data_IF_313660573724
#
_entry.id   IF_313660573724
#
_cell.length_a   1.000
_cell.length_b   1.000
_cell.length_c   1.000
_cell.angle_alpha   90.00
_cell.angle_beta   90.00
_cell.angle_gamma   90.00
#
_symmetry.space_group_name_H-M   'P 1'
#
loop_
_entity.id
_entity.type
_entity.pdbx_description
1 polymer ?
#
# COMPACT_ATOMS: atom_id res chain seq x y z
N UNK A 1 -14.63 5.87 -2.29
CA UNK A 1 -13.87 6.25 -3.35
C UNK A 1 -14.31 5.43 -4.62
N UNK A 2 -13.72 5.82 -5.77
CA UNK A 2 -13.53 5.13 -6.94
C UNK A 2 -12.64 4.50 -6.96
N UNK A 3 -12.12 3.49 -7.30
CA UNK A 3 -10.42 2.57 -7.70
C UNK A 3 -10.02 3.71 -8.47
N UNK A 4 -10.51 4.25 -9.48
CA UNK A 4 -9.63 5.52 -9.85
C UNK A 4 -9.37 6.58 -8.78
N UNK A 5 -9.93 7.15 -8.58
CA UNK A 5 -9.50 8.28 -7.42
C UNK A 5 -8.75 8.12 -6.63
N UNK A 6 -8.72 6.72 -5.94
CA UNK A 6 -7.36 6.32 -5.09
C UNK A 6 -6.22 5.94 -5.54
N UNK A 7 -6.71 6.24 -6.94
CA UNK A 7 -4.83 5.65 -8.20
C UNK A 7 -4.79 7.07 -8.04
N UNK A 8 -5.90 8.01 -8.65
CA UNK A 8 -4.96 10.01 -8.26
C UNK A 8 -4.36 10.18 -6.86
N UNK A 9 -5.26 9.59 -6.28
CA UNK A 9 -4.78 10.12 -4.70
C UNK A 9 -3.30 9.61 -4.71
N UNK A 10 -3.50 8.52 -4.62
CA UNK A 10 -1.71 7.72 -4.38
C UNK A 10 -0.61 8.74 -5.30
N UNK A 11 -0.82 8.67 -6.64
CA UNK A 11 0.06 9.85 -7.86
C UNK A 11 0.41 10.91 -7.09
N UNK A 12 -0.90 11.73 -6.59
CA UNK A 12 -0.93 13.16 -5.89
C UNK A 12 -0.19 12.92 -5.33
N UNK A 13 -0.15 12.37 -3.87
CA UNK A 13 0.46 12.05 -3.00
C UNK A 13 1.81 11.80 -2.84
N UNK A 14 2.21 10.80 -3.92
CA UNK A 14 3.77 10.60 -4.30
C UNK A 14 4.65 12.06 -4.95
N UNK A 15 3.47 12.57 -5.58
CA UNK A 15 4.21 14.33 -6.18
C UNK A 15 4.18 14.84 -5.28
N UNK A 16 3.67 15.17 -4.55
CA UNK A 16 3.78 16.52 -3.37
C UNK A 16 4.66 16.34 -2.79
N UNK A 17 5.32 14.87 -2.33
CA UNK A 17 6.32 14.33 -1.04
C UNK A 17 7.50 13.65 -1.82
N UNK A 18 8.57 14.53 -2.49
CA UNK A 18 9.68 14.11 -3.05
C UNK A 18 10.39 12.87 -1.90
N UNK A 19 10.50 13.01 -0.64
CA UNK A 19 10.68 11.65 -0.32
C UNK A 19 10.15 10.37 -0.34
N UNK A 20 8.71 10.31 -1.12
CA UNK A 20 8.24 9.46 -1.80
C UNK A 20 8.93 8.88 -3.25
N UNK A 21 9.39 9.37 -4.01
CA UNK A 21 9.43 9.24 -5.08
C UNK A 21 10.27 8.01 -5.34
N UNK A 22 9.83 7.09 -6.76
CA UNK A 22 9.87 5.66 -6.92
C UNK A 22 11.42 5.22 -5.89
N UNK A 23 12.61 6.07 -6.66
CA UNK A 23 13.64 5.66 -6.09
C UNK A 23 13.76 5.29 -4.80
N UNK A 24 12.95 6.13 -3.85
CA UNK A 24 12.90 5.99 -2.34
C UNK A 24 11.76 4.95 -1.91
N UNK A 25 11.25 4.91 -2.55
CA UNK A 25 10.03 3.19 -2.03
C UNK A 25 10.57 2.55 -2.71
N UNK A 26 11.13 2.37 -3.37
CA UNK A 26 11.93 0.52 -3.83
C UNK A 26 13.15 0.41 -3.06
N UNK A 27 14.16 1.80 -3.04
CA UNK A 27 15.15 1.19 -1.66
C UNK A 27 14.60 1.02 -0.07
N UNK A 28 13.69 2.12 0.20
CA UNK A 28 13.58 2.20 2.00
C UNK A 28 11.94 2.84 1.92
N UNK A 29 11.12 2.16 1.96
CA UNK A 29 9.72 2.85 1.95
C UNK A 29 9.25 2.41 3.29
N UNK A 30 9.79 1.80 4.44
CA UNK A 30 9.94 2.67 5.70
C UNK A 30 10.17 3.96 6.22
N UNK A 31 11.53 4.07 5.80
CA UNK A 31 11.96 5.61 5.83
C UNK A 31 11.63 6.65 5.16
N UNK A 32 10.70 6.46 3.99
CA UNK A 32 9.64 7.02 3.44
C UNK A 32 8.57 7.80 4.51
N UNK A 33 7.85 6.60 4.63
CA UNK A 33 6.52 6.81 5.77
C UNK A 33 7.22 7.82 7.54
N UNK A 34 8.60 7.11 7.88
CA UNK A 34 8.55 7.76 8.57
C UNK A 34 9.20 9.26 8.71
N UNK A 35 9.62 9.41 7.34
CA UNK A 35 9.96 11.25 6.82
C UNK A 35 8.65 12.04 7.04
N UNK A 36 7.45 11.42 7.27
CA UNK A 36 6.15 12.19 7.36
C UNK A 36 5.80 12.23 8.97
N UNK A 37 6.65 11.41 9.34
CA UNK A 37 6.31 11.65 11.08
C UNK A 37 5.21 9.97 11.46
N UNK A 38 5.12 8.99 10.49
CA UNK A 38 4.32 8.18 10.94
C UNK A 38 5.48 6.66 11.26
N UNK A 39 5.57 6.38 12.19
CA UNK A 39 6.70 5.44 12.95
C UNK A 39 6.25 4.38 12.30
N UNK A 40 7.15 3.11 12.20
CA UNK A 40 6.85 2.09 11.42
C UNK A 40 7.53 0.59 13.27
N UNK A 41 6.41 0.04 13.31
CA UNK A 41 6.97 -0.86 14.25
C UNK A 41 7.03 -2.13 13.65
N UNK A 42 7.36 -3.44 14.49
CA UNK A 42 7.64 -5.03 14.05
C UNK A 42 6.92 -5.53 14.95
N UNK A 43 6.29 -6.49 14.95
CA UNK A 43 5.73 -7.46 16.09
C UNK A 43 5.46 -8.78 15.60
N UNK A 44 5.71 -9.88 16.22
CA UNK A 44 5.56 -11.04 15.68
C UNK A 44 4.08 -11.80 15.97
N UNK A 45 3.01 -10.80 16.04
CA UNK A 45 1.70 -10.61 16.32
C UNK A 45 1.31 -11.98 17.25
N UNK A 46 2.08 -12.66 18.07
CA UNK A 46 1.93 -13.39 19.08
C UNK A 46 0.73 -13.14 20.24
N UNK A 47 0.58 -11.57 20.40
CA UNK A 47 -0.78 -11.52 21.10
C UNK A 47 -2.01 -11.38 20.40
N UNK A 48 -2.29 -11.75 19.69
CA UNK A 48 -3.11 -12.17 19.03
C UNK A 48 -3.42 -13.54 19.01
N UNK A 49 -4.83 -13.79 19.15
CA UNK A 49 -5.67 -15.31 18.85
C UNK A 49 -4.98 -16.05 18.13
N UNK A 50 -4.79 -15.30 16.96
CA UNK A 50 -4.57 -16.05 15.44
C UNK A 50 -3.26 -15.00 14.41
N UNK A 51 -1.93 -15.35 15.41
CA UNK A 51 -0.86 -14.71 14.87
C UNK A 51 -0.83 -14.35 13.40
N UNK A 52 -1.06 -15.55 12.35
CA UNK A 52 -0.41 -16.12 11.24
C UNK A 52 -1.38 -14.93 10.61
N UNK A 53 -2.92 -14.93 10.77
CA UNK A 53 -3.33 -14.29 10.07
C UNK A 53 -3.41 -12.73 10.13
N UNK A 54 -2.72 -12.02 10.66
CA UNK A 54 -2.69 -10.78 11.08
C UNK A 54 -1.13 -10.15 10.11
N UNK A 55 -1.36 -9.32 9.48
CA UNK A 55 -0.40 -9.14 8.44
C UNK A 55 0.50 -7.82 8.96
N UNK A 56 -0.32 -7.33 9.40
CA UNK A 56 -0.42 -5.70 10.70
C UNK A 56 -1.77 -4.87 10.68
N UNK A 57 -1.58 -3.78 11.38
CA UNK A 57 -2.18 -2.87 11.93
C UNK A 57 -2.25 -1.39 12.20
N UNK A 58 -2.56 -0.82 12.41
CA UNK A 58 -2.78 0.44 12.84
C UNK A 58 -3.25 1.38 13.92
N UNK A 59 -2.38 2.06 14.54
CA UNK A 59 -2.98 2.23 16.01
C UNK A 59 -2.57 3.91 15.90
N UNK A 60 -3.31 4.63 17.14
CA UNK A 60 -2.72 5.63 17.48
C UNK A 60 -2.31 6.22 18.64
N UNK A 61 -0.95 6.56 19.07
CA UNK A 61 -0.55 6.65 20.46
C UNK A 61 -0.65 7.81 20.87
N UNK A 62 -0.01 7.74 22.52
CA UNK A 62 -0.37 8.89 24.05
C UNK A 62 -0.20 10.19 22.83
N UNK A 63 0.24 10.28 22.17
CA UNK A 63 0.71 11.19 21.45
C UNK A 63 -0.20 12.09 20.30
N UNK A 64 -1.29 11.05 19.77
CA UNK A 64 -2.23 11.45 19.31
C UNK A 64 -1.46 11.26 17.56
N UNK A 65 -0.59 10.52 17.38
CA UNK A 65 -0.22 10.06 16.10
C UNK A 65 -0.52 8.60 15.46
N UNK A 66 -0.50 8.48 14.34
CA UNK A 66 -0.37 7.30 13.84
C UNK A 66 0.70 6.72 13.60
N UNK A 67 0.44 5.08 14.39
CA UNK A 67 1.90 4.34 13.79
C UNK A 67 1.38 3.14 13.20
N UNK A 68 2.11 2.38 12.11
CA UNK A 68 1.62 1.22 11.94
C UNK A 68 2.73 0.09 12.37
N UNK A 69 2.01 -1.25 13.08
CA UNK A 69 3.00 -2.47 13.05
C UNK A 69 2.86 -3.07 12.17
N UNK A 70 3.65 -4.04 11.93
CA UNK A 70 4.16 -5.19 10.95
C UNK A 70 4.29 -6.41 11.48
N UNK A 71 3.58 -7.59 10.79
CA UNK A 71 4.07 -8.57 11.29
C UNK A 71 5.64 -9.05 10.71
N UNK A 72 6.48 -9.20 11.56
CA UNK A 72 7.96 -9.60 11.26
C UNK A 72 8.45 -10.85 10.96
N UNK A 73 7.63 -11.92 10.75
CA UNK A 73 7.78 -12.98 10.38
C UNK A 73 7.29 -12.80 9.01
N UNK A 74 7.09 -12.08 8.33
CA UNK A 74 6.68 -12.20 6.48
C UNK A 74 7.97 -11.61 5.99
N UNK A 75 7.79 -12.12 4.83
CA UNK A 75 8.90 -11.92 3.72
C UNK A 75 9.13 -10.23 3.44
N UNK A 76 9.95 -9.80 3.27
CA UNK A 76 10.40 -8.09 3.04
C UNK A 76 8.95 -8.06 2.02
N UNK A 77 9.02 -8.55 0.64
CA UNK A 77 7.80 -8.11 -0.10
C UNK A 77 6.30 -7.75 0.57
N UNK A 78 6.33 -8.64 1.35
CA UNK A 78 4.82 -8.90 2.08
C UNK A 78 4.81 -7.59 3.30
N UNK A 79 5.71 -7.75 3.84
CA UNK A 79 5.93 -6.10 4.68
C UNK A 79 5.63 -5.01 3.88
N UNK A 80 6.14 -4.88 2.82
CA UNK A 80 6.41 -3.77 1.71
C UNK A 80 4.86 -3.08 1.34
N UNK A 81 4.10 -4.42 1.25
CA UNK A 81 2.61 -4.04 0.82
C UNK A 81 2.22 -3.77 1.86
N UNK A 82 1.86 -4.02 3.29
CA UNK A 82 1.20 -4.13 4.58
C UNK A 82 1.42 -2.97 4.71
N UNK A 83 2.46 -2.09 4.52
CA UNK A 83 2.83 -1.07 5.20
C UNK A 83 2.23 0.06 4.20
N UNK A 84 2.12 -0.40 2.83
CA UNK A 84 1.71 0.63 2.09
C UNK A 84 0.40 0.60 2.11
N UNK A 85 -0.54 -0.93 2.75
CA UNK A 85 -1.52 -0.76 3.02
C UNK A 85 -1.95 0.07 4.05
N UNK A 86 -1.36 -0.31 5.47
CA UNK A 86 -1.65 0.23 6.47
C UNK A 86 -1.75 2.07 6.66
N UNK A 87 -0.58 2.50 5.47
CA UNK A 87 -0.32 3.83 5.68
C UNK A 87 -1.50 4.66 4.20
N UNK A 88 -2.74 3.13 3.89
CA UNK A 88 -3.37 3.87 2.97
C UNK A 88 -5.41 4.38 3.95
N UNK A 89 -4.60 3.41 4.90
CA UNK A 89 -5.88 3.45 6.12
C UNK A 89 -5.69 5.34 6.95
N UNK A 90 -4.36 5.23 7.25
CA UNK A 90 -4.10 6.54 7.92
C UNK A 90 -4.41 7.67 6.77
N UNK A 91 -4.09 7.80 5.53
CA UNK A 91 -4.22 9.14 4.81
C UNK A 91 -5.60 9.23 4.01
N UNK A 92 -6.10 7.61 3.98
CA UNK A 92 -7.41 8.00 3.02
C UNK A 92 -8.70 8.32 3.82
N UNK A 93 -8.35 7.16 5.36
CA UNK A 93 -9.91 6.75 5.89
C UNK A 93 -9.56 7.79 7.36
N UNK A 94 -8.42 7.80 7.84
CA UNK A 94 -8.33 8.36 8.95
C UNK A 94 -8.17 10.34 8.72
N UNK A 95 -7.57 10.10 7.40
CA UNK A 95 -7.56 11.56 6.48
C UNK A 95 -6.40 12.46 7.72
N UNK A 96 -5.44 12.01 8.08
CA UNK A 96 -4.24 12.47 8.76
C UNK A 96 -3.09 12.57 7.39
N UNK A 97 -2.77 13.67 7.46
CA UNK A 97 -2.36 14.94 8.83
C UNK A 97 -3.65 15.84 8.85
N UNK A 98 -4.62 15.95 7.85
CA UNK A 98 -5.49 17.02 7.49
C UNK A 98 -6.64 17.10 8.66
N UNK A 99 -7.17 15.94 9.84
CA UNK A 99 -7.35 15.43 10.75
C UNK A 99 -6.74 15.19 11.83
N UNK A 100 -7.12 15.75 12.98
CA UNK A 100 -6.41 15.46 14.45
C UNK A 100 -6.99 14.13 14.21
N UNK A 101 -5.85 13.05 15.08
CA UNK A 101 -6.45 11.76 15.25
C UNK A 101 -6.73 11.90 16.73
N UNK A 102 -7.74 10.92 17.30
CA UNK A 102 -7.74 10.92 19.15
C UNK A 102 -8.34 9.81 19.30
N UNK A 103 -7.28 8.76 20.10
CA UNK A 103 -6.70 7.52 20.21
C UNK A 103 -8.15 6.56 20.57
N UNK A 104 -9.39 7.32 21.59
CA UNK A 104 -10.25 7.13 21.27
C UNK A 104 -11.61 7.65 20.40
N UNK A 105 -11.78 8.50 19.43
CA UNK A 105 -12.12 8.44 18.45
C UNK A 105 -12.17 7.68 17.19
N UNK A 106 -10.68 7.35 17.04
CA UNK A 106 -10.49 6.14 15.92
C UNK A 106 -11.25 5.04 15.83
N UNK A 107 -11.41 4.70 17.77
CA UNK A 107 -12.14 3.13 17.41
C UNK A 107 -13.10 3.26 17.21
N UNK A 108 -13.83 4.51 17.44
CA UNK A 108 -15.10 4.54 16.80
C UNK A 108 -15.58 4.86 15.80
N UNK A 109 -14.93 5.72 15.13
CA UNK A 109 -15.26 5.53 13.58
C UNK A 109 -15.09 4.30 12.98
N UNK A 110 -13.97 3.10 13.17
CA UNK A 110 -14.34 2.32 12.81
C UNK A 110 -15.21 1.57 13.29
N UNK A 111 -15.91 1.62 14.18
CA UNK A 111 -17.31 0.78 14.76
C UNK A 111 -18.51 1.80 13.91
N UNK A 112 -18.52 2.80 13.24
CA UNK A 112 -19.60 3.32 13.01
C UNK A 112 -19.87 2.70 11.61
N UNK A 113 -18.80 2.52 10.89
CA UNK A 113 -18.15 2.05 9.93
C UNK A 113 -18.46 0.63 9.79
N UNK A 114 -18.76 -0.37 10.23
CA UNK A 114 -18.75 -1.52 10.49
C UNK A 114 -20.04 -2.39 10.06
N UNK A 115 -20.58 -2.19 8.92
CA UNK A 115 -21.27 -2.47 7.91
C UNK A 115 -20.08 -3.40 7.24
N UNK A 116 -20.61 -5.03 6.87
CA UNK A 116 -19.77 -5.80 6.23
C UNK A 116 -19.12 -5.56 4.62
N UNK A 117 -20.15 -4.91 4.22
CA UNK A 117 -20.49 -4.05 3.03
C UNK A 117 -18.73 -2.90 2.87
N UNK A 118 -19.04 -1.72 3.97
CA UNK A 118 -18.23 -1.12 3.99
C UNK A 118 -17.24 -0.91 4.60
N UNK A 119 -16.85 -2.36 5.56
CA UNK A 119 -15.19 -2.94 5.74
C UNK A 119 -14.57 -3.54 4.46
N UNK A 120 -15.25 -4.09 3.69
CA UNK A 120 -14.80 -4.92 2.46
C UNK A 120 -14.41 -3.31 1.66
N UNK A 121 -15.08 -2.12 1.39
CA UNK A 121 -14.77 -1.04 0.35
C UNK A 121 -13.46 -0.69 1.22
N UNK A 122 -13.36 -0.19 2.50
CA UNK A 122 -12.05 0.54 3.00
C UNK A 122 -11.14 -0.90 2.78
N UNK A 123 -11.32 -1.87 2.62
CA UNK A 123 -9.98 -2.86 2.83
C UNK A 123 -9.57 -2.39 0.88
N UNK A 124 -10.77 -2.63 0.36
CA UNK A 124 -10.26 -2.30 -1.57
C UNK A 124 -9.70 -1.37 -1.77
N UNK A 125 -9.63 -0.32 -1.00
CA UNK A 125 -9.29 1.15 -1.02
C UNK A 125 -8.00 1.28 -0.63
N UNK A 126 -7.31 0.42 0.68
CA UNK A 126 -6.20 0.56 0.75
C UNK A 126 -5.56 -0.12 0.32
N UNK A 127 -5.83 -1.68 -0.32
CA UNK A 127 -5.48 -2.38 -1.14
C UNK A 127 -4.37 -1.48 -3.18
N UNK A 128 -5.81 -0.89 -3.39
CA UNK A 128 -5.73 -0.57 -4.23
C UNK A 128 -4.51 1.08 -3.82
N UNK A 129 -4.94 1.93 -3.29
CA UNK A 129 -3.84 2.82 -2.72
C UNK A 129 -2.69 2.05 -2.57
N UNK A 130 -2.13 0.65 -1.56
CA UNK A 130 -0.82 0.15 -1.93
C UNK A 130 -0.17 -0.19 -2.88
N UNK A 131 -1.37 -0.63 -3.82
CA UNK A 131 -0.32 -0.97 -5.39
C UNK A 131 -0.52 0.17 -5.80
N UNK A 132 -1.39 1.05 -6.08
CA UNK A 132 -0.68 2.58 -7.00
C UNK A 132 -0.02 2.83 -6.20
N UNK A 133 0.85 3.13 -5.18
CA UNK A 133 2.15 3.52 -4.20
C UNK A 133 3.28 2.92 -4.64
N UNK A 134 3.33 1.63 -4.01
CA UNK A 134 4.45 0.62 -4.97
C UNK A 134 4.64 0.38 -6.13
N UNK A 135 3.85 0.17 -7.11
CA UNK A 135 3.95 0.07 -8.27
C UNK A 135 2.90 0.44 -9.27
N UNK A 136 3.51 1.83 -9.75
CA UNK A 136 2.27 2.79 -10.16
C UNK A 136 1.68 2.29 -11.63
N UNK A 137 0.42 2.28 -12.06
CA UNK A 137 0.13 1.74 -13.88
C UNK A 137 0.68 2.83 -14.32
N UNK A 138 0.70 4.07 -14.22
CA UNK A 138 1.00 5.36 -15.35
C UNK A 138 2.78 4.66 -15.42
N UNK A 139 3.38 4.59 -14.13
CA UNK A 139 5.30 4.50 -14.25
C UNK A 139 5.33 2.98 -14.69
N UNK A 140 4.71 1.86 -14.39
CA UNK A 140 5.02 1.01 -16.22
C UNK A 140 4.48 1.36 -17.11
N UNK A 141 3.76 1.56 -16.89
CA UNK A 141 3.25 1.51 -18.52
C UNK A 141 3.74 2.29 -19.40
N UNK A 142 4.54 4.15 -19.41
CA UNK A 142 5.63 4.67 -19.61
C UNK A 142 6.71 4.21 -19.75
N UNK A 143 6.80 2.90 -18.95
CA UNK A 143 8.20 2.34 -19.31
C UNK A 143 8.20 1.16 -19.82
N UNK A 144 7.09 0.39 -20.52
CA UNK A 144 7.40 -0.87 -21.19
C UNK A 144 7.91 -0.56 -22.66
N UNK A 145 8.88 -0.86 -23.25
CA UNK A 145 9.09 -0.83 -24.49
C UNK A 145 7.97 -0.90 -26.15
N UNK A 146 7.16 -1.57 -25.53
CA UNK A 146 6.26 -1.98 -26.37
C UNK A 146 5.02 -2.02 -25.40
N UNK A 147 3.36 -1.63 -26.30
CA UNK A 147 1.77 -2.04 -25.51
C UNK A 147 2.11 -3.50 -24.90
N UNK A 148 1.65 -3.51 -23.52
CA UNK A 148 1.43 -4.59 -22.73
C UNK A 148 0.86 -5.68 -23.43
N UNK A 149 -0.30 -5.13 -24.43
CA UNK A 149 -0.94 -5.91 -25.62
C UNK A 149 0.20 -7.00 -26.21
N UNK A 150 0.88 -6.52 -26.58
CA UNK A 150 2.13 -7.16 -27.81
C UNK A 150 3.32 -8.16 -27.02
N UNK A 151 2.88 -8.42 -26.06
CA UNK A 151 3.90 -9.38 -25.00
C UNK A 151 3.60 -10.87 -25.34
N UNK A 152 4.64 -11.45 -26.24
CA UNK A 152 3.99 -13.07 -25.98
C UNK A 152 4.23 -13.20 -24.43
N UNK A 153 4.04 -15.18 -24.04
CA UNK A 153 3.65 -15.49 -23.32
C UNK A 153 5.26 -15.93 -22.24
N UNK A 154 6.47 -15.67 -23.31
CA UNK A 154 7.48 -15.79 -22.57
C UNK A 154 8.17 -14.59 -21.91
N UNK A 155 7.91 -13.29 -23.17
CA UNK A 155 7.97 -11.83 -22.89
C UNK A 155 7.74 -11.90 -21.65
N UNK A 156 6.00 -11.86 -21.25
CA UNK A 156 5.16 -11.79 -20.39
C UNK A 156 5.92 -11.99 -18.93
N UNK A 157 6.50 -13.45 -18.85
CA UNK A 157 6.96 -13.93 -18.05
C UNK A 157 8.43 -13.00 -17.65
N UNK A 158 9.12 -13.01 -18.43
CA UNK A 158 10.42 -12.03 -17.92
C UNK A 158 9.88 -10.84 -17.87
N UNK A 159 8.72 -10.41 -18.27
CA UNK A 159 8.49 -8.76 -18.10
C UNK A 159 8.24 -8.89 -16.47
N UNK A 160 7.20 -9.92 -15.88
CA UNK A 160 6.97 -9.79 -14.92
C UNK A 160 8.25 -10.04 -13.23
N UNK A 161 8.79 -11.10 -13.70
CA UNK A 161 10.32 -10.92 -13.20
C UNK A 161 11.10 -9.71 -12.91
N UNK A 162 11.36 -8.78 -14.36
CA UNK A 162 11.94 -8.11 -14.49
C UNK A 162 10.79 -6.34 -13.56
N UNK A 163 10.06 -6.73 -13.47
CA UNK A 163 9.01 -5.64 -13.24
C UNK A 163 9.30 -5.95 -11.33
N UNK A 164 9.14 -7.07 -10.64
CA UNK A 164 9.01 -7.66 -9.54
C UNK A 164 10.70 -7.05 -8.78
N UNK A 165 11.60 -7.28 -9.40
CA UNK A 165 12.90 -7.06 -9.05
C UNK A 165 13.27 -5.59 -9.33
N UNK A 166 12.82 -5.02 -10.46
CA UNK A 166 13.43 -3.46 -10.26
C UNK A 166 11.90 -2.53 -9.00
N UNK A 167 10.91 -3.03 -8.78
CA UNK A 167 10.46 -2.37 -7.72
C UNK A 167 9.95 -3.04 -6.34
N UNK A 168 11.17 -4.41 -6.30
CA UNK A 168 10.96 -4.25 -4.97
C UNK A 168 9.97 -5.18 -4.72
N UNK A 169 9.03 -6.12 -5.12
CA UNK A 169 7.64 -6.39 -4.80
C UNK A 169 7.27 -7.94 -5.35
N UNK A 170 6.92 -8.70 -4.79
CA UNK A 170 6.51 -10.19 -5.21
C UNK A 170 6.39 -10.12 -7.36
N UNK A 171 6.38 -11.44 -7.40
CA UNK A 171 6.13 -11.65 -9.03
C UNK A 171 4.48 -11.83 -8.51
N UNK A 172 3.44 -12.86 -8.09
CA UNK A 172 2.30 -12.54 -8.20
C UNK A 172 1.77 -10.54 -7.63
N UNK A 173 2.25 -10.14 -6.97
CA UNK A 173 1.74 -8.86 -7.15
C UNK A 173 1.58 -8.12 -8.58
N UNK A 174 3.59 -8.06 -8.82
CA UNK A 174 3.85 -7.73 -10.20
C UNK A 174 2.86 -7.83 -11.36
N UNK A 175 2.68 -9.40 -11.59
CA UNK A 175 1.96 -9.87 -12.38
C UNK A 175 0.39 -9.24 -12.40
N UNK A 176 -0.14 -8.98 -11.21
CA UNK A 176 -1.98 -8.45 -11.04
C UNK A 176 -1.60 -6.90 -11.22
N UNK A 177 -0.82 -6.08 -11.30
CA UNK A 177 -0.64 -4.69 -11.92
C UNK A 177 -0.61 -4.56 -13.39
N UNK A 178 0.38 -5.56 -13.79
CA UNK A 178 0.34 -5.71 -15.19
C UNK A 178 -0.63 -6.05 -16.14
N UNK A 179 -1.80 -7.47 -15.32
CA UNK A 179 -2.73 -7.95 -15.92
C UNK A 179 -3.67 -6.41 -15.77
N UNK A 180 -3.68 -5.53 -14.67
CA UNK A 180 -4.78 -4.22 -15.06
C UNK A 180 -4.53 -3.89 -15.55
N UNK A 181 -3.48 -3.26 -16.83
CA UNK A 181 -2.76 -2.58 -18.11
C UNK A 181 -3.42 -3.26 -19.11
N UNK A 182 -3.43 -5.05 -19.06
CA UNK A 182 -3.82 -5.71 -19.92
C UNK A 182 -5.31 -4.94 -20.34
N UNK A 183 -6.16 -5.56 -19.01
CA UNK A 183 -7.48 -5.10 -18.55
C UNK A 183 -8.02 -3.91 -19.23
N UNK A 184 -7.12 -2.76 -19.31
CA UNK A 184 -7.46 -1.24 -19.60
C UNK A 184 -6.94 -0.98 -20.95
N UNK A 185 -6.02 -1.51 -21.74
CA UNK A 185 -5.42 -1.17 -23.43
C UNK A 185 -6.12 -1.86 -24.08
#
# INVERSE_FOLDING_TARGET
MKENEVRQFADKFREQKPNFSMKNIVNDLEKCIESIGIKVFYSDMSAFDYPDSVSGYTRVNDMNKPEIVVNSNHVEGRRRFTMAHELGHILIHWNWPKKKLNKNEVSILYRNENSEMSYNLVEQEANEFAAQLLLPLNVINEALPKPINDFNDLEYRSLVANVSKSFNVTKPFARRQLDKLRATS
#
